data_IF_907924978089
#
_entry.id   IF_907924978089
#
_cell.length_a   1.000
_cell.length_b   1.000
_cell.length_c   1.000
_cell.angle_alpha   90.00
_cell.angle_beta   90.00
_cell.angle_gamma   90.00
#
_symmetry.space_group_name_H-M   'P 1'
#
loop_
_entity.id
_entity.type
_entity.pdbx_description
1 polymer ?
#
# COMPACT_ATOMS: atom_id res chain seq x y z
N UNK A 1 -65.88 24.94 -6.53
CA UNK A 1 -64.41 25.93 -6.42
C UNK A 1 -63.88 26.02 -8.05
N UNK A 2 -63.81 27.25 -8.53
CA UNK A 2 -63.29 27.36 -9.75
C UNK A 2 -62.09 27.35 -9.95
N UNK A 3 -61.45 26.00 -10.13
CA UNK A 3 -59.85 26.06 -10.72
C UNK A 3 -59.99 26.31 -12.49
N UNK A 4 -59.27 27.56 -13.10
CA UNK A 4 -59.30 27.98 -14.20
C UNK A 4 -58.14 27.07 -15.07
N UNK A 5 -58.05 26.62 -15.88
CA UNK A 5 -57.31 26.08 -17.31
C UNK A 5 -56.90 26.97 -17.95
N UNK A 6 -55.49 26.96 -17.99
CA UNK A 6 -54.84 28.16 -18.96
C UNK A 6 -54.08 27.50 -19.69
N UNK A 7 -54.38 26.56 -20.60
CA UNK A 7 -53.73 26.12 -21.56
C UNK A 7 -52.99 26.60 -22.82
N UNK A 8 -51.70 26.57 -22.41
CA UNK A 8 -51.03 27.00 -23.12
C UNK A 8 -49.26 26.28 -23.29
N UNK A 9 -49.71 25.41 -23.89
CA UNK A 9 -48.82 24.51 -25.41
C UNK A 9 -47.01 24.83 -25.00
N UNK A 10 -46.47 23.85 -24.48
CA UNK A 10 -45.32 22.98 -25.63
C UNK A 10 -45.11 21.75 -25.02
N UNK A 11 -45.43 20.99 -26.41
CA UNK A 11 -44.92 19.71 -26.58
C UNK A 11 -43.79 20.02 -26.53
N UNK A 12 -42.82 19.29 -25.29
CA UNK A 12 -41.60 18.08 -26.35
C UNK A 12 -41.08 17.10 -25.03
N UNK A 13 -41.71 16.22 -25.84
CA UNK A 13 -40.74 14.53 -24.78
C UNK A 13 -41.02 14.12 -23.58
N UNK A 14 -41.61 13.19 -22.95
CA UNK A 14 -41.77 12.24 -22.31
C UNK A 14 -40.24 11.71 -22.77
N UNK A 15 -39.39 11.34 -21.55
CA UNK A 15 -38.82 9.80 -21.39
C UNK A 15 -38.70 9.87 -19.57
N UNK A 16 -39.71 9.06 -19.35
CA UNK A 16 -39.73 8.92 -17.78
C UNK A 16 -38.21 7.62 -17.44
N UNK A 17 -37.08 8.44 -17.05
CA UNK A 17 -35.48 8.15 -16.38
C UNK A 17 -36.30 7.79 -14.58
N UNK A 18 -36.72 6.61 -14.17
CA UNK A 18 -36.58 6.21 -13.23
C UNK A 18 -34.87 6.74 -12.13
N UNK A 19 -35.56 7.52 -11.54
CA UNK A 19 -34.39 7.92 -10.11
C UNK A 19 -34.00 6.19 -9.31
N UNK A 20 -33.32 5.68 -9.39
CA UNK A 20 -33.25 4.34 -8.97
C UNK A 20 -32.66 4.92 -7.79
N UNK A 21 -33.38 4.53 -6.61
CA UNK A 21 -32.43 4.76 -5.20
C UNK A 21 -31.25 3.48 -5.06
N UNK A 22 -29.87 4.07 -4.85
CA UNK A 22 -29.10 2.72 -5.07
C UNK A 22 -29.54 2.19 -3.36
N UNK A 23 -29.81 1.55 -3.38
CA UNK A 23 -29.98 1.08 -1.64
C UNK A 23 -28.37 1.35 -1.01
N UNK A 24 -28.45 2.11 0.14
CA UNK A 24 -27.31 2.65 1.04
C UNK A 24 -27.03 1.56 1.50
N UNK A 25 -26.25 0.06 1.12
CA UNK A 25 -26.10 -0.80 1.89
C UNK A 25 -25.52 -0.29 2.99
N UNK A 26 -26.03 -0.44 4.37
CA UNK A 26 -25.60 -0.68 5.58
C UNK A 26 -24.10 -1.10 5.76
N UNK A 27 -22.95 -0.51 6.25
CA UNK A 27 -21.87 -0.88 6.52
C UNK A 27 -22.26 -3.15 7.64
N UNK A 28 -22.29 -3.90 6.94
CA UNK A 28 -22.55 -4.46 7.30
C UNK A 28 -21.51 -4.74 8.81
N UNK A 29 -22.02 -5.08 9.97
CA UNK A 29 -21.25 -5.77 10.91
C UNK A 29 -19.95 -6.30 10.90
N UNK A 30 -18.63 -5.85 10.84
CA UNK A 30 -17.76 -6.23 11.04
C UNK A 30 -18.06 -8.00 11.48
N UNK A 31 -17.99 -8.89 11.57
CA UNK A 31 -18.10 -10.74 12.36
C UNK A 31 -16.62 -10.69 12.32
N UNK A 32 -16.25 -9.84 13.30
CA UNK A 32 -14.68 -10.65 14.36
C UNK A 32 -14.74 -11.80 14.85
N UNK A 33 -15.09 -12.51 13.95
CA UNK A 33 -14.94 -14.16 14.12
C UNK A 33 -13.62 -14.84 13.75
N UNK A 34 -12.75 -14.02 13.32
CA UNK A 34 -11.28 -14.13 13.08
C UNK A 34 -10.23 -13.70 14.71
N UNK A 35 -9.27 -14.50 14.56
CA UNK A 35 -8.19 -14.27 15.28
C UNK A 35 -7.65 -13.11 14.90
N UNK A 36 -7.48 -12.25 16.52
CA UNK A 36 -6.52 -11.01 16.28
C UNK A 36 -5.55 -11.24 16.68
N UNK A 37 -4.85 -12.13 16.82
CA UNK A 37 -3.24 -12.23 16.74
C UNK A 37 -2.19 -12.91 15.61
N UNK A 38 -3.05 -13.91 14.68
CA UNK A 38 -2.47 -14.07 13.39
C UNK A 38 -3.27 -13.18 12.25
N UNK A 39 -4.55 -12.70 12.32
CA UNK A 39 -5.64 -12.36 11.56
C UNK A 39 -6.24 -13.24 11.03
N UNK A 40 -5.78 -14.41 11.24
CA UNK A 40 -7.04 -15.55 10.50
C UNK A 40 -8.07 -15.12 10.35
N UNK A 41 -9.12 -15.65 9.49
CA UNK A 41 -10.57 -15.64 9.35
C UNK A 41 -10.97 -13.60 9.13
N UNK A 42 -10.10 -12.77 9.64
CA UNK A 42 -10.23 -11.59 9.03
C UNK A 42 -10.37 -11.55 7.40
N UNK A 43 -10.96 -10.40 7.02
CA UNK A 43 -10.82 -10.01 5.80
C UNK A 43 -9.20 -9.47 5.40
N UNK A 44 -8.52 -9.92 4.33
CA UNK A 44 -7.71 -9.24 3.89
C UNK A 44 -7.73 -9.22 2.24
N UNK A 45 -7.67 -7.89 2.01
CA UNK A 45 -8.21 -7.67 -0.33
C UNK A 45 -6.58 -7.74 0.06
N UNK A 46 -5.44 -7.94 0.09
CA UNK A 46 -3.79 -8.25 -0.06
C UNK A 46 -3.65 -9.78 0.68
N UNK A 47 -4.39 -11.18 0.42
CA UNK A 47 -4.14 -12.22 0.64
C UNK A 47 -2.71 -12.75 0.50
N UNK A 48 -2.14 -12.48 -0.66
CA UNK A 48 -1.15 -13.29 -1.44
C UNK A 48 0.28 -12.69 -0.97
N UNK A 49 0.50 -14.02 0.02
CA UNK A 49 2.17 -13.58 -0.13
C UNK A 49 3.10 -13.80 -0.87
N UNK A 50 4.22 -12.99 -1.56
CA UNK A 50 5.40 -13.61 -2.34
C UNK A 50 6.87 -13.63 -1.17
N UNK A 51 7.42 -14.35 -0.66
CA UNK A 51 8.43 -15.06 0.18
C UNK A 51 9.94 -14.68 -1.07
N UNK A 52 10.90 -13.94 -0.21
CA UNK A 52 12.36 -14.07 -1.08
C UNK A 52 12.24 -13.21 -2.43
N UNK A 53 11.26 -12.41 -2.63
CA UNK A 53 10.92 -11.40 -3.21
C UNK A 53 12.53 -10.85 -4.19
N UNK A 54 12.96 -10.04 -3.40
CA UNK A 54 14.16 -9.15 -3.81
C UNK A 54 15.25 -9.35 -3.41
N UNK A 55 16.38 -9.36 -3.85
CA UNK A 55 17.70 -10.10 -3.75
C UNK A 55 18.44 -8.50 -3.56
N UNK A 56 19.70 -8.55 -2.78
CA UNK A 56 20.36 -7.23 -2.48
C UNK A 56 21.44 -7.36 -3.62
N UNK A 57 22.24 -6.17 -4.46
CA UNK A 57 22.86 -6.47 -5.64
C UNK A 57 24.08 -7.01 -4.18
N UNK A 58 25.22 -7.74 -5.70
CA UNK A 58 26.15 -7.99 -4.74
C UNK A 58 26.50 -9.03 -4.02
N UNK A 59 25.44 -9.51 -3.74
CA UNK A 59 25.80 -10.79 -2.56
C UNK A 59 24.82 -10.17 -1.41
N UNK A 60 24.82 -9.51 -1.35
CA UNK A 60 24.33 -8.74 0.49
C UNK A 60 23.54 -9.64 0.51
N UNK A 61 23.21 -9.91 2.09
CA UNK A 61 22.14 -10.44 2.74
C UNK A 61 21.20 -8.90 3.34
N UNK A 62 20.27 -9.59 3.51
CA UNK A 62 19.27 -8.58 4.53
C UNK A 62 19.58 -8.14 5.86
N UNK A 63 19.83 -7.02 5.98
CA UNK A 63 19.54 -6.68 7.69
C UNK A 63 17.99 -6.56 7.63
N UNK A 64 17.79 -6.29 9.29
CA UNK A 64 16.24 -5.69 9.68
C UNK A 64 15.67 -4.19 8.60
N UNK A 65 14.84 -5.28 7.90
CA UNK A 65 14.41 -3.91 7.02
C UNK A 65 13.41 -2.90 8.04
N UNK A 66 14.00 -1.72 7.78
CA UNK A 66 12.92 -0.88 8.84
C UNK A 66 11.49 -0.21 8.10
N UNK A 67 11.49 -0.14 6.66
CA UNK A 67 10.00 -0.46 5.99
C UNK A 67 9.98 -0.20 4.84
N UNK A 68 8.89 -0.84 4.24
CA UNK A 68 8.70 -0.95 2.99
C UNK A 68 7.47 0.06 2.60
N UNK A 69 7.30 0.63 0.83
CA UNK A 69 5.89 1.15 0.69
C UNK A 69 5.86 1.44 -0.81
N UNK A 70 5.12 1.85 -1.56
CA UNK A 70 4.78 1.95 -3.09
C UNK A 70 5.23 2.93 -3.61
N UNK A 71 5.90 3.32 -4.59
CA UNK A 71 5.79 3.96 -5.00
C UNK A 71 4.52 4.73 -5.52
N UNK A 72 4.49 6.06 -5.35
CA UNK A 72 2.97 6.47 -5.83
C UNK A 72 2.83 6.28 -7.08
N UNK A 73 4.09 6.91 -7.78
CA UNK A 73 4.37 7.23 -9.45
C UNK A 73 4.39 6.10 -10.44
N UNK A 74 4.69 4.93 -9.71
CA UNK A 74 5.41 3.81 -10.54
C UNK A 74 4.65 2.32 -10.46
N UNK A 75 4.32 2.45 -9.02
CA UNK A 75 3.79 1.26 -8.19
C UNK A 75 5.42 0.34 -7.77
N UNK A 76 6.44 0.68 -7.41
CA UNK A 76 7.48 0.04 -7.51
C UNK A 76 7.99 0.04 -5.98
N UNK A 77 7.97 -0.64 -5.00
CA UNK A 77 8.57 -0.95 -4.07
C UNK A 77 9.68 -0.02 -3.85
N UNK A 78 9.88 0.31 -2.47
CA UNK A 78 10.69 0.94 -1.99
C UNK A 78 11.24 0.39 -0.65
N UNK A 79 12.21 0.26 -0.17
CA UNK A 79 12.94 -0.47 1.18
C UNK A 79 14.25 -0.34 1.42
N UNK A 80 13.95 0.04 2.86
CA UNK A 80 15.25 0.42 3.60
C UNK A 80 15.44 -0.94 4.68
N UNK A 81 16.78 -0.63 4.33
CA UNK A 81 17.36 -1.56 5.56
C UNK A 81 18.45 -1.13 6.38
N UNK A 82 19.06 -1.92 7.73
CA UNK A 82 20.16 -1.37 8.77
C UNK A 82 21.38 -1.53 8.28
N UNK A 83 21.60 -1.35 7.08
CA UNK A 83 23.12 -1.49 6.49
C UNK A 83 23.65 -2.99 6.94
N UNK A 84 22.75 -4.47 6.80
CA UNK A 84 22.73 -5.73 7.15
C UNK A 84 22.74 -5.94 8.78
N UNK A 85 22.52 -4.62 9.63
CA UNK A 85 22.25 -4.79 11.20
C UNK A 85 21.28 -6.08 11.41
N UNK A 86 20.91 -6.81 12.29
CA UNK A 86 20.42 -7.59 12.07
C UNK A 86 18.85 -7.17 13.28
N UNK A 87 19.13 -5.98 13.98
CA UNK A 87 18.12 -5.06 14.77
C UNK A 87 18.64 -3.68 15.03
N UNK A 88 17.69 -2.90 15.96
CA UNK A 88 17.79 -1.63 15.81
C UNK A 88 17.92 -1.95 17.47
N UNK A 89 19.20 -0.33 17.94
CA UNK A 89 19.38 -0.34 19.23
C UNK A 89 20.94 0.14 19.56
N UNK A 90 20.94 0.33 20.56
CA UNK A 90 22.17 0.39 21.32
C UNK A 90 22.95 -1.12 21.42
N UNK A 91 23.97 -1.14 20.97
CA UNK A 91 24.90 -2.50 21.30
C UNK A 91 25.03 -3.09 19.78
N UNK A 92 23.89 -2.94 19.19
CA UNK A 92 24.18 -3.82 17.95
C UNK A 92 25.49 -3.29 17.13
N UNK A 93 26.51 -4.39 16.69
CA UNK A 93 27.67 -4.06 16.13
C UNK A 93 27.55 -3.53 14.50
N UNK A 94 26.39 -3.66 13.96
CA UNK A 94 26.51 -2.40 12.62
C UNK A 94 25.26 -1.76 13.21
N UNK A 95 26.42 -1.40 11.92
CA UNK A 95 25.15 -0.13 11.34
C UNK A 95 25.55 0.92 9.70
N UNK A 96 24.69 1.79 9.62
CA UNK A 96 25.26 2.67 7.90
C UNK A 96 27.10 3.21 8.31
N UNK A 97 26.38 3.42 9.80
CA UNK A 97 28.70 4.42 10.22
C UNK A 97 29.88 3.13 9.38
N UNK A 98 29.39 1.75 10.04
CA UNK A 98 29.99 0.97 10.72
C UNK A 98 30.39 0.29 9.15
N UNK A 99 29.33 0.12 8.61
CA UNK A 99 29.16 -0.82 7.10
C UNK A 99 28.36 0.19 5.92
N UNK A 100 29.26 1.04 5.35
CA UNK A 100 28.78 2.49 4.44
C UNK A 100 28.42 2.06 3.11
N UNK A 101 26.82 1.06 3.10
CA UNK A 101 26.20 0.76 2.36
C UNK A 101 25.33 1.45 1.51
N UNK A 102 24.86 1.44 0.47
CA UNK A 102 23.32 2.15 0.31
C UNK A 102 22.53 1.59 0.95
N UNK A 103 21.66 1.92 1.81
CA UNK A 103 20.48 0.95 2.70
C UNK A 103 18.90 1.27 1.90
N UNK A 104 18.85 1.96 1.15
CA UNK A 104 17.34 2.53 0.49
C UNK A 104 17.77 2.07 -0.99
N UNK A 105 16.52 1.20 -1.33
CA UNK A 105 16.67 0.85 -3.00
C UNK A 105 14.75 0.56 -2.63
N UNK A 106 14.87 0.94 -4.17
CA UNK A 106 13.76 0.79 -5.03
C UNK A 106 13.59 -0.61 -6.34
N UNK A 107 12.93 -1.18 -5.92
CA UNK A 107 12.38 -2.59 -6.42
C UNK A 107 11.27 -2.77 -7.67
N UNK A 108 11.74 -3.33 -8.73
CA UNK A 108 10.91 -3.86 -10.00
C UNK A 108 9.48 -4.65 -9.05
N UNK A 109 8.49 -3.81 -8.66
CA UNK A 109 7.86 -4.76 -8.10
C UNK A 109 6.93 -6.30 -8.45
N UNK A 110 7.50 -6.81 -9.70
CA UNK A 110 7.26 -7.98 -10.46
C UNK A 110 7.75 -8.95 -10.30
N UNK A 111 9.67 -8.24 -10.44
CA UNK A 111 10.55 -9.61 -10.66
C UNK A 111 11.38 -9.43 -9.68
N UNK A 112 11.60 -8.01 -9.03
CA UNK A 112 12.22 -7.76 -7.41
C UNK A 112 13.36 -7.69 -7.63
N UNK A 113 13.57 -7.11 -8.84
CA UNK A 113 14.70 -6.97 -9.23
C UNK A 113 15.57 -5.09 -8.51
N UNK A 114 16.33 -4.72 -8.07
CA UNK A 114 17.15 -3.24 -7.88
C UNK A 114 16.97 -2.65 -8.96
N UNK A 115 16.59 -1.25 -9.00
CA UNK A 115 15.45 -0.69 -9.96
C UNK A 115 16.94 0.45 -9.58
N UNK A 116 16.88 0.89 -8.59
CA UNK A 116 18.08 1.65 -8.28
C UNK A 116 18.83 1.77 -6.28
N UNK A 117 19.36 2.42 -5.85
CA UNK A 117 19.58 2.53 -4.22
C UNK A 117 20.54 3.29 -4.14
N UNK A 118 20.37 3.94 -2.94
CA UNK A 118 21.03 5.58 -2.24
C UNK A 118 21.37 5.26 -1.40
N UNK A 119 21.91 6.43 -0.49
CA UNK A 119 22.11 6.59 1.14
C UNK A 119 23.38 6.18 1.93
N UNK A 120 24.54 5.30 0.81
CA UNK A 120 25.96 5.59 1.36
C UNK A 120 25.72 6.32 2.47
N UNK A 121 27.00 6.39 3.24
CA UNK A 121 27.51 7.78 4.19
C UNK A 121 26.25 9.15 4.08
N UNK A 122 25.19 8.94 3.97
CA UNK A 122 24.01 9.73 4.74
C UNK A 122 23.51 9.47 6.22
N UNK A 123 23.63 8.67 6.86
CA UNK A 123 22.75 8.40 7.52
C UNK A 123 23.84 7.29 8.16
N UNK A 124 23.02 7.51 9.92
CA UNK A 124 23.85 6.06 10.59
C UNK A 124 23.19 5.31 11.05
N UNK A 125 21.49 5.52 10.62
CA UNK A 125 20.09 4.27 10.79
C UNK A 125 19.08 5.26 9.78
N UNK A 126 19.16 4.12 9.16
CA UNK A 126 17.48 4.77 8.33
C UNK A 126 16.13 4.41 8.76
#
# INVERSE_FOLDING_TARGET
MRMQYSCLTIMVVAIIGMAACVPSGSPGSADLSGNLITGDGLPNPTPSVVTNWGDLPEGREWGSTAGIDIDPNDGHIWAYERCGAGSFGGGEPVNCESNPVPPVFKFDRNTGEVLANFGADLMVTP
#
